data_IF_381875393583
#
_entry.id   IF_381875393583
#
_cell.length_a   1.000
_cell.length_b   1.000
_cell.length_c   1.000
_cell.angle_alpha   90.00
_cell.angle_beta   90.00
_cell.angle_gamma   90.00
#
_symmetry.space_group_name_H-M   'P 1'
#
loop_
_entity.id
_entity.type
_entity.pdbx_description
1 polymer ?
#
# COMPACT_ATOMS: atom_id res chain seq x y z
N UNK A 1 -6.02 38.53 -16.03
CA UNK A 1 -5.52 37.06 -16.91
C UNK A 1 -4.68 36.55 -15.77
N UNK A 2 -3.80 37.32 -14.73
CA UNK A 2 -2.65 36.20 -14.10
C UNK A 2 -3.42 35.79 -12.95
N UNK A 3 -4.81 36.27 -12.60
CA UNK A 3 -5.50 35.20 -11.42
C UNK A 3 -6.35 34.01 -12.35
N UNK A 4 -6.70 34.00 -13.17
CA UNK A 4 -7.38 33.16 -14.00
C UNK A 4 -6.08 31.66 -14.32
N UNK A 5 -4.51 32.09 -14.89
CA UNK A 5 -3.42 31.39 -14.48
C UNK A 5 -3.07 31.14 -13.52
N UNK A 6 -3.36 31.47 -12.43
CA UNK A 6 -2.88 30.81 -11.13
C UNK A 6 -3.68 30.05 -10.53
N UNK A 7 -5.02 30.13 -10.72
CA UNK A 7 -6.16 29.26 -10.22
C UNK A 7 -5.99 27.66 -10.79
N UNK A 8 -5.91 27.59 -12.35
CA UNK A 8 -5.46 27.19 -13.27
C UNK A 8 -4.50 25.57 -12.73
N UNK A 9 -3.02 26.51 -12.60
CA UNK A 9 -2.19 26.08 -11.78
C UNK A 9 -2.30 24.90 -10.64
N UNK A 10 -3.31 25.62 -9.54
CA UNK A 10 -3.67 24.38 -8.50
C UNK A 10 -4.67 23.40 -8.80
N UNK A 11 -5.37 23.77 -9.50
CA UNK A 11 -6.26 22.64 -9.63
C UNK A 11 -5.37 21.46 -10.24
N UNK A 12 -4.94 21.66 -11.57
CA UNK A 12 -4.22 20.70 -12.15
C UNK A 12 -2.93 19.89 -10.92
N UNK A 13 -2.53 20.79 -10.09
CA UNK A 13 -1.55 19.75 -8.62
C UNK A 13 -2.27 18.94 -7.98
N UNK A 14 -3.55 19.56 -7.32
CA UNK A 14 -4.66 18.55 -7.07
C UNK A 14 -4.77 17.08 -7.82
N UNK A 15 -5.49 17.24 -8.65
CA UNK A 15 -6.01 16.22 -9.54
C UNK A 15 -5.05 15.41 -9.90
N UNK A 16 -3.28 16.06 -10.02
CA UNK A 16 -2.18 15.01 -10.11
C UNK A 16 -1.81 13.75 -8.88
N UNK A 17 -1.85 14.64 -8.61
CA UNK A 17 -1.58 13.36 -6.38
C UNK A 17 -2.75 12.81 -6.27
N UNK A 18 -4.44 12.80 -6.43
CA UNK A 18 -5.10 12.16 -6.31
C UNK A 18 -5.17 10.68 -7.68
N UNK A 19 -4.36 11.42 -8.45
CA UNK A 19 -4.44 10.64 -9.49
C UNK A 19 -3.11 9.37 -8.84
N UNK A 20 -2.02 9.87 -8.51
CA UNK A 20 -1.01 9.16 -7.82
C UNK A 20 -1.44 7.96 -6.83
N UNK A 21 -2.54 8.53 -5.81
CA UNK A 21 -2.48 7.50 -5.04
C UNK A 21 -3.17 6.44 -5.37
N UNK A 22 -4.51 6.80 -6.37
CA UNK A 22 -5.21 5.84 -6.77
C UNK A 22 -4.77 5.05 -7.78
N UNK A 23 -3.64 5.49 -8.14
CA UNK A 23 -2.56 4.05 -9.20
C UNK A 23 -1.63 3.46 -8.57
N UNK A 24 -1.53 4.07 -6.94
CA UNK A 24 -0.20 3.30 -5.86
C UNK A 24 -1.24 2.02 -5.39
N UNK A 25 -2.63 2.33 -5.30
CA UNK A 25 -3.51 1.42 -4.32
C UNK A 25 -4.13 0.16 -5.59
N UNK A 26 -4.30 0.83 -6.44
CA UNK A 26 -4.49 -0.32 -7.69
C UNK A 26 -3.49 -1.32 -7.92
N UNK A 27 -2.01 -0.40 -7.95
CA UNK A 27 -0.90 -1.61 -7.94
C UNK A 27 -0.81 -2.50 -6.68
N UNK A 28 -1.15 -2.00 -5.58
CA UNK A 28 -0.64 -2.49 -4.35
C UNK A 28 -2.05 -4.10 -4.65
N UNK A 29 -2.89 -3.63 -5.09
CA UNK A 29 -4.30 -4.72 -5.31
C UNK A 29 -3.29 -5.57 -6.02
N UNK A 30 -2.94 -5.72 -7.23
CA UNK A 30 -2.76 -5.94 -7.97
C UNK A 30 -1.28 -7.36 -7.40
N UNK A 31 -0.39 -6.60 -7.16
CA UNK A 31 0.60 -7.12 -6.33
C UNK A 31 0.51 -8.47 -5.10
N UNK A 32 -0.98 -8.13 -4.40
CA UNK A 32 -1.24 -9.00 -3.40
C UNK A 32 -1.81 -9.98 -3.78
N UNK A 33 -3.28 -9.73 -5.06
CA UNK A 33 -3.70 -10.65 -6.36
C UNK A 33 -2.29 -11.62 -6.43
N UNK A 34 -1.15 -11.20 -6.57
CA UNK A 34 -0.36 -12.00 -7.43
C UNK A 34 0.37 -12.93 -6.71
N UNK A 35 0.88 -12.56 -5.33
CA UNK A 35 0.75 -13.28 -4.06
C UNK A 35 0.22 -14.11 -3.48
N UNK A 36 -1.34 -13.88 -3.64
CA UNK A 36 -2.39 -14.99 -3.00
C UNK A 36 -2.34 -16.09 -4.25
N UNK A 37 -2.34 -15.53 -5.38
CA UNK A 37 -2.52 -16.60 -6.28
C UNK A 37 -1.05 -17.68 -6.21
N UNK A 38 0.33 -17.20 -6.14
CA UNK A 38 1.15 -17.49 -5.99
C UNK A 38 1.37 -18.91 -4.92
N UNK A 39 0.52 -18.14 -3.46
CA UNK A 39 0.50 -19.07 -2.20
C UNK A 39 -0.62 -20.65 -3.20
N UNK A 40 -1.80 -19.89 -3.44
CA UNK A 40 -2.89 -20.65 -3.90
C UNK A 40 -2.60 -22.02 -5.19
N UNK A 41 -1.33 -21.32 -5.98
CA UNK A 41 -0.46 -21.87 -6.77
C UNK A 41 0.82 -22.98 -6.45
N UNK A 42 0.80 -22.36 -5.33
CA UNK A 42 2.42 -23.31 -5.33
C UNK A 42 3.48 -22.57 -6.11
N UNK A 43 3.46 -21.38 -6.53
CA UNK A 43 4.31 -20.56 -7.54
C UNK A 43 5.35 -19.63 -6.75
N UNK A 44 6.23 -19.88 -5.99
CA UNK A 44 7.09 -18.97 -5.78
C UNK A 44 7.39 -17.78 -6.29
N UNK A 45 7.69 -17.93 -7.63
CA UNK A 45 8.08 -16.75 -8.74
C UNK A 45 7.03 -15.69 -8.90
N UNK A 46 5.38 -16.13 -8.68
CA UNK A 46 4.19 -15.51 -8.59
C UNK A 46 4.56 -15.00 -6.86
N UNK A 47 4.61 -15.02 -5.79
CA UNK A 47 5.06 -14.78 -4.68
C UNK A 47 5.90 -13.63 -4.71
N UNK A 48 7.44 -13.49 -4.86
CA UNK A 48 8.29 -13.28 -4.98
C UNK A 48 8.12 -11.68 -6.18
N UNK A 49 7.54 -11.98 -6.80
CA UNK A 49 7.28 -10.73 -7.55
C UNK A 49 6.24 -10.12 -7.02
N UNK A 50 5.29 -10.15 -6.52
CA UNK A 50 4.44 -9.95 -6.15
C UNK A 50 4.69 -9.19 -5.05
N UNK A 51 5.26 -9.61 -3.90
CA UNK A 51 5.65 -9.38 -2.84
C UNK A 51 7.36 -7.69 -3.24
N UNK A 52 7.87 -8.01 -4.14
CA UNK A 52 8.88 -6.97 -4.37
C UNK A 52 8.21 -5.77 -4.87
N UNK A 53 7.45 -5.79 -5.87
CA UNK A 53 6.36 -4.79 -6.35
C UNK A 53 5.82 -3.89 -5.31
N UNK A 54 4.93 -4.82 -4.25
CA UNK A 54 4.18 -4.62 -2.85
C UNK A 54 5.16 -3.72 -2.48
N UNK A 55 6.72 -4.22 -1.86
CA UNK A 55 7.35 -3.71 -1.26
C UNK A 55 8.23 -2.27 -1.57
N UNK A 56 7.95 -1.81 -2.68
CA UNK A 56 8.28 -0.82 -3.38
C UNK A 56 7.15 0.39 -3.41
N UNK A 57 5.79 -0.53 -3.31
CA UNK A 57 4.66 0.31 -3.73
C UNK A 57 4.88 1.36 -2.23
N UNK A 58 4.89 0.41 -1.06
CA UNK A 58 4.60 0.45 0.36
C UNK A 58 5.63 1.85 0.18
N UNK A 59 6.72 1.55 -0.04
CA UNK A 59 7.66 2.86 -0.08
C UNK A 59 6.93 4.47 -0.85
N UNK A 60 6.68 3.95 -1.84
CA UNK A 60 5.56 5.34 -2.57
C UNK A 60 4.76 5.52 -1.64
N UNK A 61 3.94 5.15 -1.36
CA UNK A 61 2.83 5.43 -0.29
C UNK A 61 3.48 6.01 0.78
N UNK A 62 4.71 5.32 1.77
CA UNK A 62 4.50 6.19 2.92
C UNK A 62 5.30 8.12 2.56
N UNK A 63 5.32 7.77 1.32
CA UNK A 63 6.08 9.62 1.07
C UNK A 63 4.25 10.30 0.19
N UNK A 64 3.18 9.71 0.29
CA UNK A 64 2.08 10.56 0.42
C UNK A 64 1.53 11.01 1.21
N UNK A 65 1.29 12.15 1.56
CA UNK A 65 0.94 13.32 2.39
C UNK A 65 -0.51 12.47 2.78
N UNK A 66 -0.93 11.87 3.76
CA UNK A 66 -2.16 11.42 5.05
C UNK A 66 -2.94 12.47 4.58
N UNK A 67 -2.78 13.60 4.15
CA UNK A 67 -4.04 14.82 4.17
C UNK A 67 -4.67 14.95 3.08
N UNK A 68 -4.04 14.48 1.86
CA UNK A 68 -4.95 14.15 0.59
C UNK A 68 -5.77 13.51 1.30
N UNK A 69 -6.03 12.44 1.74
CA UNK A 69 -7.34 11.23 1.95
C UNK A 69 -7.57 11.48 3.07
N UNK A 70 -7.05 11.69 4.46
CA UNK A 70 -7.96 12.35 5.76
C UNK A 70 -7.81 13.53 5.83
N UNK A 71 -8.78 13.70 7.50
CA UNK A 71 -8.60 14.89 7.70
C UNK A 71 -8.54 15.03 9.23
N UNK A 72 -8.42 14.27 10.06
CA UNK A 72 -8.52 14.15 11.23
C UNK A 72 -6.81 13.53 11.63
N UNK A 73 -6.10 14.49 12.39
CA UNK A 73 -4.71 14.08 13.11
C UNK A 73 -4.68 12.96 13.40
N UNK A 74 -5.61 12.32 14.05
CA UNK A 74 -5.71 11.08 14.79
C UNK A 74 -5.64 10.02 13.62
N UNK A 75 -6.32 9.92 12.61
CA UNK A 75 -5.84 8.60 11.36
C UNK A 75 -4.87 8.81 10.45
N UNK A 76 -4.74 10.42 10.36
CA UNK A 76 -3.43 10.66 9.47
C UNK A 76 -2.19 9.83 10.45
N UNK A 77 -2.35 9.68 11.82
CA UNK A 77 -1.18 9.08 12.35
C UNK A 77 -1.22 7.56 12.86
N UNK A 78 -2.65 7.45 12.39
CA UNK A 78 -3.04 5.87 12.88
C UNK A 78 -2.62 5.36 10.79
N UNK A 79 -2.91 5.52 10.17
CA UNK A 79 -2.74 5.93 8.53
C UNK A 79 -0.93 5.50 8.33
N UNK A 80 -0.37 6.41 8.85
CA UNK A 80 1.06 6.21 8.63
C UNK A 80 1.79 5.41 9.82
N UNK A 81 1.06 4.77 10.88
CA UNK A 81 1.63 4.04 11.89
C UNK A 81 1.56 2.70 11.01
N UNK A 82 0.16 2.20 10.03
CA UNK A 82 0.12 1.21 9.55
C UNK A 82 1.34 1.24 8.55
N UNK A 83 1.46 1.95 7.62
CA UNK A 83 2.28 2.07 6.19
C UNK A 83 3.69 1.97 6.97
N UNK A 84 4.08 2.74 8.09
CA UNK A 84 5.05 2.24 8.55
C UNK A 84 5.40 0.64 9.10
N UNK A 85 4.69 0.44 9.60
CA UNK A 85 4.27 -1.32 9.77
C UNK A 85 4.36 -1.88 9.40
N UNK A 86 3.86 -2.07 8.24
CA UNK A 86 3.90 -2.94 7.12
C UNK A 86 5.14 -2.89 6.58
N UNK A 87 6.08 -2.16 6.63
CA UNK A 87 7.67 -2.87 6.55
C UNK A 87 8.67 -3.85 7.36
N UNK A 88 7.88 -4.19 8.11
CA UNK A 88 8.11 -5.10 9.24
C UNK A 88 7.35 -6.59 9.16
N UNK A 89 6.09 -6.75 8.59
CA UNK A 89 5.55 -7.32 7.53
C UNK A 89 6.11 -7.77 6.36
N UNK A 90 6.33 -7.17 5.51
CA UNK A 90 6.96 -6.75 4.77
C UNK A 90 8.58 -8.07 4.62
N UNK A 91 8.85 -7.62 5.65
CA UNK A 91 10.79 -8.06 5.65
C UNK A 91 10.43 -9.57 6.47
N UNK A 92 8.99 -9.77 7.36
CA UNK A 92 9.39 -10.99 7.96
C UNK A 92 8.95 -12.00 6.68
N UNK A 93 7.68 -11.55 5.89
CA UNK A 93 7.17 -12.04 5.01
C UNK A 93 8.68 -12.81 4.16
N UNK A 94 9.25 -11.81 3.81
CA UNK A 94 10.61 -12.20 2.92
C UNK A 94 11.97 -12.98 3.62
N UNK A 95 11.73 -12.99 4.89
CA UNK A 95 12.41 -14.00 5.17
C UNK A 95 11.75 -15.38 5.51
N UNK A 96 10.49 -15.61 5.60
CA UNK A 96 9.92 -17.02 5.81
C UNK A 96 10.05 -17.58 4.40
N UNK A 97 9.51 -17.12 3.09
CA UNK A 97 9.80 -17.30 2.31
C UNK A 97 11.02 -17.75 1.58
N UNK A 98 12.61 -17.10 1.78
CA UNK A 98 13.73 -17.46 2.33
C UNK A 98 14.29 -18.91 3.32
N UNK A 99 13.45 -19.17 3.93
CA UNK A 99 13.43 -20.30 4.83
C UNK A 99 12.54 -21.44 4.23
N UNK A 100 11.41 -21.11 2.91
CA UNK A 100 10.95 -22.60 2.47
C UNK A 100 9.74 -22.71 4.05
N UNK A 101 9.39 -21.69 4.86
CA UNK A 101 8.34 -21.73 6.14
C UNK A 101 6.81 -20.93 5.63
N UNK A 102 6.22 -21.72 4.30
CA UNK A 102 4.67 -21.53 3.76
C UNK A 102 3.99 -21.11 4.76
N UNK A 103 3.80 -21.52 5.59
CA UNK A 103 2.95 -21.52 6.86
C UNK A 103 3.17 -20.17 7.33
N UNK A 104 4.45 -19.91 8.10
CA UNK A 104 4.16 -18.36 8.24
C UNK A 104 4.05 -17.33 7.07
N UNK A 105 4.71 -17.99 6.33
CA UNK A 105 4.77 -16.58 5.12
C UNK A 105 3.29 -16.71 4.75
N UNK A 106 2.27 -17.61 4.45
CA UNK A 106 0.60 -17.12 4.30
C UNK A 106 0.26 -16.42 5.73
N UNK A 107 0.46 -16.29 6.87
CA UNK A 107 -0.03 -15.99 7.84
C UNK A 107 0.73 -14.79 7.72
N UNK A 108 2.07 -13.90 6.86
CA UNK A 108 2.61 -12.98 7.48
C UNK A 108 2.29 -12.10 6.13
N UNK A 109 1.32 -12.96 5.58
CA UNK A 109 0.57 -12.28 3.79
C UNK A 109 -0.80 -12.25 4.39
N UNK A 110 -1.81 -12.42 5.37
CA UNK A 110 -2.83 -11.99 6.22
C UNK A 110 -2.65 -11.28 6.84
N UNK A 111 -1.58 -11.23 7.47
CA UNK A 111 -1.17 -9.62 8.35
C UNK A 111 -1.02 -8.58 7.36
N UNK A 112 -0.29 -8.37 6.26
CA UNK A 112 -0.77 -7.52 5.53
C UNK A 112 -1.77 -7.14 4.88
N UNK A 113 -2.89 -8.41 4.66
CA UNK A 113 -3.78 -7.62 4.01
C UNK A 113 -4.51 -7.02 5.06
N UNK A 114 -4.75 -7.85 6.83
CA UNK A 114 -5.43 -7.37 7.75
C UNK A 114 -4.63 -5.82 8.08
N UNK A 115 -3.62 -5.58 7.70
CA UNK A 115 -3.04 -3.80 7.69
C UNK A 115 -3.81 -2.83 6.41
N UNK A 116 -4.05 -3.26 5.26
CA UNK A 116 -4.58 -3.02 4.52
C UNK A 116 -5.97 -2.56 4.81
N UNK A 117 -6.88 -3.28 4.96
CA UNK A 117 -8.29 -3.73 5.92
C UNK A 117 -8.40 -2.75 6.79
N UNK A 118 -7.28 -2.22 7.70
CA UNK A 118 -7.24 -1.57 9.31
C UNK A 118 -7.39 0.19 8.67
N UNK A 119 -6.52 0.50 7.51
CA UNK A 119 -6.11 1.38 6.64
C UNK A 119 -7.79 1.97 5.99
N UNK A 120 -8.07 1.10 5.64
CA UNK A 120 -9.55 1.65 4.97
C UNK A 120 -10.47 1.53 5.60
N UNK A 121 -10.70 0.87 6.78
CA UNK A 121 -11.71 1.25 7.80
C UNK A 121 -11.46 2.98 8.11
N UNK A 122 -10.28 3.76 8.46
CA UNK A 122 -10.57 4.77 8.55
C UNK A 122 -10.16 6.07 7.56
N UNK A 123 -10.04 5.75 6.15
CA UNK A 123 -9.85 6.16 4.98
C UNK A 123 -10.76 5.67 4.33
N UNK A 124 -11.91 4.84 4.07
CA UNK A 124 -12.78 4.89 2.97
C UNK A 124 -14.19 4.36 4.38
N UNK A 125 -14.25 4.73 5.56
CA UNK A 125 -15.34 4.29 6.23
C UNK A 125 -15.72 2.30 6.52
N UNK A 126 -15.03 1.69 5.92
CA UNK A 126 -15.55 0.31 5.56
C UNK A 126 -16.17 -0.30 7.65
#
# INVERSE_FOLDING_TARGET
MRILLSICLCICGVLAQNHQLTKIMQDMEYAMEQMQRGFLYNKKEWIDAGLNEFKELNKQLARVDSNLYLKEKRDMNVANRIVSSSEENIDMLERFLKQDDMVKSVDTYGRILKACVSCHIISRGW
#
